data_IF_806460315706
#
_entry.id   IF_806460315706
#
_cell.length_a   1.000
_cell.length_b   1.000
_cell.length_c   1.000
_cell.angle_alpha   90.00
_cell.angle_beta   90.00
_cell.angle_gamma   90.00
#
_symmetry.space_group_name_H-M   'P 1'
#
loop_
_entity.id
_entity.type
_entity.pdbx_description
1 polymer ?
#
# COMPACT_ATOMS: atom_id res chain seq x y z
N UNK A 1 -13.89 -22.23 -15.68
CA UNK A 1 -13.64 -22.42 -14.46
C UNK A 1 -14.41 -21.61 -13.53
N UNK A 2 -14.92 -22.07 -12.60
CA UNK A 2 -15.59 -20.79 -11.42
C UNK A 2 -14.48 -20.71 -10.82
N UNK A 3 -14.60 -18.89 -10.50
CA UNK A 3 -13.68 -18.00 -9.95
C UNK A 3 -14.06 -18.43 -8.20
N UNK A 4 -13.23 -18.46 -7.37
CA UNK A 4 -13.72 -19.29 -5.96
C UNK A 4 -13.43 -17.33 -5.66
N UNK A 5 -14.31 -17.24 -4.74
CA UNK A 5 -13.60 -15.82 -3.58
C UNK A 5 -13.13 -16.97 -2.30
N UNK A 6 -11.87 -16.30 -2.36
CA UNK A 6 -11.27 -16.20 -0.90
C UNK A 6 -11.85 -15.22 0.48
N UNK A 7 -12.03 -15.90 1.18
CA UNK A 7 -12.73 -15.01 2.23
C UNK A 7 -11.76 -14.13 3.28
N UNK A 8 -11.81 -13.16 3.62
CA UNK A 8 -11.21 -12.78 4.65
C UNK A 8 -10.83 -13.14 6.05
N UNK A 9 -11.91 -13.80 6.24
CA UNK A 9 -12.78 -14.74 7.45
C UNK A 9 -11.72 -15.90 7.55
N UNK A 10 -11.10 -16.52 6.66
CA UNK A 10 -10.46 -17.78 6.51
C UNK A 10 -9.08 -17.27 6.31
N UNK A 11 -8.59 -16.27 6.49
CA UNK A 11 -7.04 -15.86 7.01
C UNK A 11 -6.81 -14.77 7.87
N UNK A 12 -7.85 -14.56 8.33
CA UNK A 12 -8.00 -13.40 9.70
C UNK A 12 -8.75 -13.52 10.53
N UNK A 13 -8.35 -13.54 11.78
CA UNK A 13 -9.14 -13.50 12.63
C UNK A 13 -10.19 -12.36 13.05
N UNK A 14 -11.34 -12.02 13.82
CA UNK A 14 -12.03 -11.10 14.07
C UNK A 14 -11.18 -10.49 14.63
N UNK A 15 -10.66 -10.61 16.07
CA UNK A 15 -9.96 -9.60 17.05
C UNK A 15 -8.80 -9.99 16.49
N UNK A 16 -7.82 -10.67 15.71
CA UNK A 16 -6.39 -11.49 15.60
C UNK A 16 -5.92 -10.10 14.67
N UNK A 17 -4.41 -10.68 14.28
CA UNK A 17 -3.24 -9.86 13.51
C UNK A 17 -3.96 -9.82 11.78
N UNK A 18 -3.97 -8.40 11.99
CA UNK A 18 -4.60 -8.40 10.40
C UNK A 18 -3.53 -8.71 8.92
N UNK A 19 -2.45 -9.83 9.37
CA UNK A 19 -1.38 -10.56 8.46
C UNK A 19 -1.29 -11.80 8.98
N UNK A 20 -1.28 -12.52 7.46
CA UNK A 20 -0.86 -13.82 7.28
C UNK A 20 0.30 -14.24 6.79
N UNK A 21 0.90 -14.97 6.59
CA UNK A 21 1.90 -15.70 6.07
C UNK A 21 1.73 -16.82 5.51
N UNK A 22 1.77 -17.35 4.12
CA UNK A 22 2.30 -18.29 3.66
C UNK A 22 3.97 -18.72 2.97
N UNK A 23 4.22 -19.69 2.86
CA UNK A 23 5.17 -20.00 2.19
C UNK A 23 4.99 -20.86 1.67
N UNK A 24 5.15 -20.80 0.11
CA UNK A 24 4.87 -21.87 -1.12
C UNK A 24 6.31 -22.58 -1.29
N UNK A 25 6.34 -23.84 -1.46
CA UNK A 25 7.86 -24.66 -2.36
C UNK A 25 6.99 -25.59 -3.34
N UNK A 26 7.51 -25.91 -4.27
CA UNK A 26 7.30 -26.60 -5.08
C UNK A 26 6.21 -26.57 -6.79
N UNK A 27 5.89 -28.02 -7.48
CA UNK A 27 5.79 -28.15 -8.46
C UNK A 27 4.04 -28.16 -8.61
N UNK A 28 3.49 -28.67 -7.31
CA UNK A 28 1.99 -29.33 -7.18
C UNK A 28 1.75 -28.41 -6.14
N UNK A 29 0.38 -28.32 -6.03
CA UNK A 29 -0.11 -28.13 -4.98
C UNK A 29 0.20 -28.32 -3.62
N UNK A 30 0.15 -27.25 -2.81
CA UNK A 30 0.35 -27.62 -1.29
C UNK A 30 -0.33 -28.51 -0.58
N UNK A 31 -0.28 -29.42 -0.10
CA UNK A 31 -1.29 -30.49 0.58
C UNK A 31 -1.88 -29.44 1.75
N UNK A 32 -1.96 -28.35 1.95
CA UNK A 32 -2.58 -27.55 3.09
C UNK A 32 -4.03 -27.43 2.37
N UNK A 33 -4.91 -27.44 3.40
CA UNK A 33 -5.85 -26.56 2.86
C UNK A 33 -6.08 -24.96 2.88
N UNK A 34 -6.85 -24.41 1.98
CA UNK A 34 -7.38 -23.43 1.18
C UNK A 34 -5.89 -22.83 0.58
N UNK A 35 -5.19 -23.89 0.10
CA UNK A 35 -3.81 -23.06 -0.89
C UNK A 35 -4.88 -23.13 -2.21
N UNK A 36 -5.07 -21.81 -2.92
CA UNK A 36 -5.82 -21.42 -3.76
C UNK A 36 -4.59 -20.83 -4.94
N UNK A 37 -3.19 -21.01 -4.70
CA UNK A 37 -2.06 -20.67 -5.40
C UNK A 37 -2.40 -21.33 -7.16
N UNK A 38 -2.71 -22.49 -7.73
CA UNK A 38 -2.94 -23.02 -8.70
C UNK A 38 -4.46 -22.72 -9.24
N UNK A 39 -5.33 -21.97 -8.45
CA UNK A 39 -7.20 -22.00 -8.37
C UNK A 39 -7.24 -20.82 -8.47
N UNK A 40 -7.72 -20.49 -9.81
CA UNK A 40 -8.47 -19.40 -9.85
C UNK A 40 -9.20 -18.58 -9.14
N UNK A 41 -8.99 -17.34 -8.91
CA UNK A 41 -9.74 -16.75 -7.26
C UNK A 41 -9.69 -15.20 -7.56
N UNK A 42 -10.47 -14.90 -6.27
CA UNK A 42 -10.29 -13.17 -5.98
C UNK A 42 -10.49 -13.38 -4.49
N UNK A 43 -9.71 -11.94 -3.78
CA UNK A 43 -10.30 -11.69 -2.33
C UNK A 43 -10.33 -10.09 -2.28
N UNK A 44 -10.48 -9.73 -1.19
CA UNK A 44 -11.03 -8.27 -0.79
C UNK A 44 -9.89 -7.81 0.19
N UNK A 45 -8.73 -8.15 0.64
CA UNK A 45 -7.40 -8.43 0.99
C UNK A 45 -6.45 -8.06 -0.06
N UNK A 46 -4.99 -7.67 0.53
CA UNK A 46 -3.68 -6.83 -0.42
C UNK A 46 -2.83 -8.35 0.14
N UNK A 47 -2.23 -9.14 -1.20
CA UNK A 47 -1.45 -10.27 -1.70
C UNK A 47 0.54 -9.69 -1.58
N UNK A 48 1.21 -9.61 -0.67
CA UNK A 48 2.57 -9.23 -1.48
C UNK A 48 3.11 -10.50 -1.60
N UNK A 49 3.38 -10.86 -2.74
CA UNK A 49 4.13 -12.04 -3.64
C UNK A 49 5.46 -11.46 -3.31
N UNK A 50 6.61 -12.61 -3.43
CA UNK A 50 7.59 -12.27 -3.28
C UNK A 50 8.34 -14.23 -4.00
N UNK A 51 8.86 -14.21 -5.21
CA UNK A 51 8.94 -15.25 -5.30
C UNK A 51 10.85 -15.28 -5.25
N UNK A 52 10.68 -16.59 -4.21
CA UNK A 52 12.11 -16.66 -3.96
C UNK A 52 13.38 -17.29 -4.64
N UNK A 53 12.46 -18.46 -5.54
CA UNK A 53 12.74 -19.56 -6.29
C UNK A 53 12.17 -19.63 -7.56
N UNK A 54 12.88 -20.82 -8.55
CA UNK A 54 12.44 -21.29 -9.73
C UNK A 54 11.22 -20.10 -10.63
N UNK A 55 10.69 -20.34 -11.34
CA UNK A 55 9.67 -19.60 -11.42
C UNK A 55 8.33 -20.63 -11.86
N UNK A 56 7.75 -19.40 -13.26
CA UNK A 56 5.60 -20.22 -13.28
C UNK A 56 5.53 -18.81 -14.12
N UNK A 57 4.37 -19.37 -14.82
CA UNK A 57 3.48 -18.26 -15.27
C UNK A 57 1.96 -18.13 -14.57
N UNK A 58 2.06 -16.80 -13.82
CA UNK A 58 0.73 -16.26 -13.17
C UNK A 58 0.11 -15.30 -13.83
N UNK A 59 -1.12 -16.09 -13.82
CA UNK A 59 -2.26 -15.37 -14.90
C UNK A 59 -2.74 -14.40 -13.85
N UNK A 60 -2.91 -12.81 -14.10
CA UNK A 60 -4.05 -12.17 -13.78
C UNK A 60 -4.59 -10.96 -14.40
N UNK A 61 -6.27 -11.36 -14.50
CA UNK A 61 -7.26 -10.21 -15.02
C UNK A 61 -7.20 -10.51 -16.38
N UNK A 62 -6.97 -11.74 -17.46
CA UNK A 62 -7.08 -12.37 -18.35
C UNK A 62 -5.68 -12.28 -19.31
N UNK A 63 -4.68 -12.01 -18.18
CA UNK A 63 -3.10 -12.01 -19.22
C UNK A 63 -2.26 -12.93 -18.24
N UNK A 64 -1.18 -13.76 -19.10
CA UNK A 64 -0.82 -14.35 -18.47
C UNK A 64 0.48 -13.58 -18.43
N UNK A 65 1.30 -13.43 -17.10
CA UNK A 65 3.03 -13.16 -17.16
C UNK A 65 4.04 -14.45 -16.57
N UNK A 66 5.13 -14.62 -16.93
CA UNK A 66 6.18 -14.93 -16.82
C UNK A 66 6.68 -14.61 -15.35
N UNK A 67 7.19 -15.77 -14.44
CA UNK A 67 7.53 -14.69 -12.98
C UNK A 67 8.87 -15.81 -12.93
N UNK A 68 10.04 -14.97 -12.40
CA UNK A 68 10.92 -15.49 -11.70
C UNK A 68 11.33 -15.37 -10.90
N UNK A 69 12.48 -16.00 -9.42
CA UNK A 69 12.91 -15.62 -8.72
C UNK A 69 14.02 -14.25 -8.39
N UNK A 70 13.45 -13.11 -7.65
CA UNK A 70 13.55 -12.11 -7.75
C UNK A 70 12.19 -10.96 -8.05
N UNK A 71 11.51 -11.98 -8.75
CA UNK A 71 9.98 -11.12 -8.84
C UNK A 71 9.50 -10.70 -7.76
N UNK A 72 8.79 -9.67 -7.53
CA UNK A 72 8.19 -9.19 -6.70
C UNK A 72 6.71 -8.03 -6.49
N UNK A 73 5.35 -8.74 -6.40
CA UNK A 73 4.35 -8.05 -6.91
C UNK A 73 3.53 -7.70 -5.98
N UNK A 74 2.22 -7.40 -6.17
CA UNK A 74 1.21 -6.90 -5.16
C UNK A 74 0.15 -7.10 -6.17
N UNK A 75 -0.97 -8.10 -5.31
CA UNK A 75 -2.34 -8.01 -5.47
C UNK A 75 -3.51 -7.60 -4.74
N UNK A 76 -3.87 -6.79 -5.09
CA UNK A 76 -5.08 -5.90 -4.41
C UNK A 76 -6.09 -6.13 -4.83
N UNK A 77 -7.30 -6.03 -3.74
CA UNK A 77 -8.70 -6.25 -3.81
C UNK A 77 -9.38 -7.03 -4.87
N UNK A 78 -10.25 -7.21 -5.58
CA UNK A 78 -11.50 -7.77 -6.55
C UNK A 78 -10.37 -8.30 -7.49
N UNK A 79 -8.86 -8.40 -7.70
CA UNK A 79 -8.15 -8.88 -8.83
C UNK A 79 -8.27 -10.44 -9.03
N UNK A 80 -8.70 -10.94 -10.28
CA UNK A 80 -8.60 -12.27 -10.54
C UNK A 80 -7.23 -12.98 -10.84
N UNK A 81 -6.69 -14.33 -10.32
CA UNK A 81 -5.68 -14.43 -10.49
C UNK A 81 -5.42 -16.31 -9.86
N UNK A 82 -3.92 -16.52 -10.49
CA UNK A 82 -3.73 -17.72 -10.34
C UNK A 82 -2.57 -18.27 -10.83
N UNK A 83 -1.43 -19.19 -10.50
CA UNK A 83 -0.17 -19.48 -11.16
C UNK A 83 -0.72 -20.58 -12.13
N UNK A 84 -0.60 -20.84 -13.73
CA UNK A 84 -1.02 -21.83 -14.16
C UNK A 84 0.00 -22.66 -14.20
N UNK A 85 1.74 -22.16 -14.04
CA UNK A 85 2.66 -23.26 -14.30
C UNK A 85 3.39 -23.05 -12.94
N UNK A 86 4.28 -23.91 -12.45
CA UNK A 86 5.17 -23.75 -11.83
C UNK A 86 6.18 -24.67 -12.08
N UNK A 87 7.48 -23.90 -12.21
CA UNK A 87 8.77 -25.16 -12.31
C UNK A 87 9.50 -24.58 -11.24
N UNK A 88 9.27 -25.19 -10.18
CA UNK A 88 10.42 -25.45 -8.55
C UNK A 88 9.84 -24.24 -7.88
N UNK A 89 8.88 -23.96 -8.11
CA UNK A 89 8.40 -22.60 -7.54
C UNK A 89 8.61 -22.41 -5.90
N UNK A 90 9.39 -21.39 -5.36
CA UNK A 90 9.63 -20.86 -4.28
C UNK A 90 8.99 -19.75 -3.99
N UNK A 91 7.90 -19.57 -3.24
CA UNK A 91 7.46 -18.17 -2.55
C UNK A 91 7.31 -18.07 -1.10
N UNK A 92 7.09 -16.28 -0.94
CA UNK A 92 6.76 -16.11 0.25
C UNK A 92 5.17 -15.22 -0.51
N UNK A 93 4.07 -15.33 0.41
CA UNK A 93 2.69 -14.37 0.14
C UNK A 93 2.03 -13.71 1.33
N UNK A 94 2.39 -12.60 1.59
CA UNK A 94 2.40 -12.03 2.80
C UNK A 94 0.88 -11.76 2.50
N UNK A 95 -0.21 -12.16 3.27
CA UNK A 95 -1.31 -11.59 2.86
C UNK A 95 -2.11 -10.20 3.66
N UNK A 96 -2.43 -9.49 4.23
CA UNK A 96 -3.07 -8.21 4.57
C UNK A 96 -3.88 -7.39 4.49
N UNK A 97 -4.59 -6.60 5.74
CA UNK A 97 -6.06 -6.43 5.70
C UNK A 97 -5.58 -4.72 5.72
N UNK A 98 -5.90 -4.41 4.15
CA UNK A 98 -5.12 -2.42 4.17
C UNK A 98 -6.43 -2.09 5.10
N UNK A 99 -7.75 -2.73 6.23
CA UNK A 99 -8.32 -1.77 6.81
C UNK A 99 -8.29 -1.34 7.86
N UNK A 100 -7.26 -2.64 8.16
CA UNK A 100 -6.40 -2.37 9.54
C UNK A 100 -5.20 -2.13 9.78
N UNK A 101 -4.26 -2.15 8.85
CA UNK A 101 -3.23 -1.59 8.70
C UNK A 101 -3.57 0.01 7.81
N UNK A 102 -4.17 0.34 7.88
CA UNK A 102 -4.15 1.72 7.27
C UNK A 102 -3.31 2.83 7.63
N UNK A 103 -3.31 3.05 9.45
CA UNK A 103 -2.86 4.13 9.96
C UNK A 103 -1.33 3.77 10.02
N UNK A 104 -0.87 2.77 10.26
CA UNK A 104 0.32 1.91 10.22
C UNK A 104 1.06 2.43 8.41
N UNK A 105 0.16 2.21 7.62
CA UNK A 105 0.50 2.30 6.10
C UNK A 105 0.31 3.83 5.78
N UNK A 106 -0.29 4.98 6.52
CA UNK A 106 0.38 6.06 6.71
C UNK A 106 1.48 6.72 6.49
N UNK A 107 2.16 6.57 7.47
CA UNK A 107 3.28 6.77 8.08
C UNK A 107 4.63 6.08 7.02
N UNK A 108 4.18 5.37 6.34
CA UNK A 108 4.81 4.89 5.04
C UNK A 108 4.85 5.94 4.06
N UNK A 109 3.66 6.58 3.40
CA UNK A 109 3.38 7.57 2.17
C UNK A 109 4.47 8.39 2.06
N UNK A 110 5.08 8.76 3.19
CA UNK A 110 6.59 9.72 3.31
C UNK A 110 7.79 8.86 2.61
N UNK A 111 7.65 7.49 2.30
CA UNK A 111 8.49 7.09 1.52
C UNK A 111 8.26 6.53 -0.66
N UNK A 112 8.60 7.38 -1.26
CA UNK A 112 7.76 7.57 -2.63
C UNK A 112 8.31 6.29 -3.29
N UNK A 113 8.97 5.09 -3.14
CA UNK A 113 8.81 4.08 -3.31
C UNK A 113 7.68 3.37 -2.77
N UNK A 114 7.40 3.24 -1.58
CA UNK A 114 6.09 2.92 -1.20
C UNK A 114 4.84 3.15 -1.71
N UNK A 115 4.27 4.79 -2.26
CA UNK A 115 3.08 5.09 -3.28
C UNK A 115 3.43 4.50 -4.19
N UNK A 116 4.82 4.53 -4.98
CA UNK A 116 4.95 3.69 -6.46
C UNK A 116 4.46 2.46 -6.91
N UNK A 117 5.16 1.87 -5.40
CA UNK A 117 4.90 0.32 -5.61
C UNK A 117 3.90 -0.20 -4.85
N UNK A 118 3.31 0.04 -3.96
CA UNK A 118 1.84 -0.20 -3.05
C UNK A 118 0.70 0.37 -3.51
N UNK A 119 0.45 1.93 -3.67
CA UNK A 119 -0.41 2.61 -4.05
C UNK A 119 -0.72 2.78 -5.63
N UNK A 120 0.26 3.16 -6.54
CA UNK A 120 -0.15 3.25 -7.87
C UNK A 120 0.29 2.14 -9.04
N UNK A 121 1.20 1.20 -8.02
CA UNK A 121 1.74 -0.24 -9.87
C UNK A 121 -0.09 -0.79 -9.52
N UNK A 122 -0.69 -1.41 -8.90
CA UNK A 122 -1.78 -2.00 -9.04
C UNK A 122 -2.55 -1.50 -9.82
N UNK A 123 -2.90 -0.21 -9.62
CA UNK A 123 -4.22 0.97 -10.17
C UNK A 123 -3.52 0.98 -11.68
N UNK A 124 -2.29 0.52 -12.06
CA UNK A 124 -1.77 0.86 -13.34
C UNK A 124 -1.67 -0.07 -14.10
N UNK A 125 -1.16 -1.53 -13.16
CA UNK A 125 -0.94 -2.75 -13.95
C UNK A 125 -2.11 -2.80 -14.91
N UNK A 126 -3.37 -2.70 -14.91
CA UNK A 126 -4.43 -2.71 -16.04
C UNK A 126 -4.16 -2.22 -17.23
N UNK A 127 -3.79 -1.31 -17.24
CA UNK A 127 -3.44 -0.47 -18.56
C UNK A 127 -2.03 -0.68 -19.11
N UNK A 128 -0.97 -1.11 -18.22
CA UNK A 128 0.63 -1.50 -18.72
C UNK A 128 1.23 -2.43 -18.42
N UNK A 129 0.29 -3.93 -18.45
CA UNK A 129 0.47 -5.34 -18.72
C UNK A 129 1.73 -5.83 -17.64
N UNK A 130 1.92 -5.42 -16.51
CA UNK A 130 2.52 -5.71 -15.15
C UNK A 130 3.85 -5.37 -15.78
N UNK A 131 4.15 -4.72 -16.59
CA UNK A 131 5.70 -3.96 -16.85
C UNK A 131 6.30 -3.50 -15.48
N UNK A 132 5.41 -3.06 -14.70
CA UNK A 132 6.36 -1.96 -13.52
C UNK A 132 6.02 -3.29 -12.41
N UNK A 133 6.22 -4.08 -11.72
CA UNK A 133 6.71 -4.80 -11.42
C UNK A 133 8.38 -4.88 -10.88
N UNK A 134 7.96 -5.10 -9.52
CA UNK A 134 9.77 -5.35 -8.64
C UNK A 134 10.56 -6.50 -9.30
N UNK A 135 11.76 -5.95 -9.52
CA UNK A 135 12.68 -7.36 -9.71
C UNK A 135 14.14 -6.79 -8.74
N UNK A 136 14.26 -7.63 -8.09
CA UNK A 136 15.82 -7.32 -7.26
C UNK A 136 16.56 -8.64 -7.61
N UNK A 137 17.63 -8.31 -7.31
CA UNK A 137 19.11 -9.01 -8.04
C UNK A 137 18.77 -9.74 -6.67
N UNK A 138 20.15 -11.09 -6.65
CA UNK A 138 20.22 -11.73 -5.76
C UNK A 138 20.82 -11.44 -4.20
N UNK A 139 21.70 -10.05 -4.62
CA UNK A 139 21.92 -9.87 -3.32
C UNK A 139 21.34 -9.18 -2.80
N UNK A 140 20.26 -8.17 -3.27
CA UNK A 140 18.91 -7.79 -2.94
C UNK A 140 18.31 -8.80 -2.18
N UNK A 141 18.19 -10.13 -2.60
CA UNK A 141 17.38 -10.96 -2.05
C UNK A 141 17.93 -11.60 -0.85
N UNK A 142 19.39 -11.25 -0.10
CA UNK A 142 19.88 -12.16 1.03
C UNK A 142 19.57 -11.57 2.44
N UNK A 143 19.21 -10.24 2.14
CA UNK A 143 18.83 -9.23 3.28
C UNK A 143 17.13 -9.80 3.37
N UNK A 144 16.44 -9.70 2.69
CA UNK A 144 14.96 -9.92 2.57
C UNK A 144 14.56 -11.08 2.58
N UNK A 145 15.42 -12.21 2.10
CA UNK A 145 15.37 -13.59 2.91
C UNK A 145 15.26 -14.05 4.43
N UNK A 146 16.49 -13.09 4.87
CA UNK A 146 16.62 -13.08 6.57
C UNK A 146 15.35 -12.27 7.37
N UNK A 147 14.73 -11.23 6.72
CA UNK A 147 13.41 -11.07 7.26
C UNK A 147 12.01 -11.41 7.13
N UNK A 148 11.99 -12.32 5.68
CA UNK A 148 11.20 -13.46 5.38
C UNK A 148 11.46 -14.59 6.35
N UNK A 149 12.08 -15.05 6.77
CA UNK A 149 12.68 -16.18 7.66
C UNK A 149 11.85 -16.14 9.22
N UNK A 150 12.69 -14.63 9.68
CA UNK A 150 12.65 -14.30 10.23
C UNK A 150 11.32 -14.00 10.89
N UNK A 151 9.86 -13.81 10.19
CA UNK A 151 8.32 -12.95 9.86
C UNK A 151 7.90 -14.90 9.90
N UNK A 152 8.24 -15.83 9.35
CA UNK A 152 8.06 -17.45 9.18
C UNK A 152 7.91 -17.69 10.81
N UNK A 153 9.49 -18.10 10.50
CA UNK A 153 9.63 -18.20 12.35
C UNK A 153 8.88 -17.82 13.72
N UNK A 154 8.33 -16.36 13.32
CA UNK A 154 7.28 -16.08 14.40
C UNK A 154 6.20 -16.37 13.74
N UNK A 155 5.49 -16.49 12.87
CA UNK A 155 4.03 -16.47 12.09
C UNK A 155 3.60 -18.17 13.18
N UNK A 156 4.97 -19.28 12.90
CA UNK A 156 4.81 -20.58 13.12
C UNK A 156 4.42 -20.96 15.20
N UNK A 157 4.62 -19.55 15.49
CA UNK A 157 4.76 -19.94 17.19
C UNK A 157 3.47 -19.31 17.85
N UNK A 158 2.74 -19.71 18.66
CA UNK A 158 1.81 -19.03 19.05
C UNK A 158 2.57 -18.71 20.74
N UNK A 159 2.64 -17.21 20.66
CA UNK A 159 3.62 -16.62 21.82
C UNK A 159 2.87 -14.91 22.21
N UNK A 160 2.66 -14.72 23.26
CA UNK A 160 2.79 -13.44 23.70
C UNK A 160 3.36 -12.45 22.67
N UNK A 161 2.38 -11.33 22.53
CA UNK A 161 2.99 -10.35 21.44
C UNK A 161 3.50 -10.90 19.88
N UNK A 162 2.87 -12.14 19.85
CA UNK A 162 3.29 -12.32 18.18
C UNK A 162 3.05 -11.18 17.09
N UNK A 163 1.26 -10.98 17.34
CA UNK A 163 0.58 -10.36 16.16
C UNK A 163 1.14 -8.61 16.05
N UNK A 164 1.97 -7.90 17.70
CA UNK A 164 2.21 -6.87 16.77
C UNK A 164 4.02 -7.22 16.30
N UNK A 165 4.46 -8.51 16.67
CA UNK A 165 6.00 -8.50 15.83
C UNK A 165 5.62 -8.60 14.51
N UNK A 166 4.78 -9.59 14.66
CA UNK A 166 3.86 -10.41 12.99
C UNK A 166 3.95 -8.82 12.00
N UNK A 167 3.17 -7.52 12.26
CA UNK A 167 3.00 -6.06 12.37
C UNK A 167 4.24 -5.67 11.75
N UNK A 168 5.26 -5.53 13.25
CA UNK A 168 6.76 -4.82 12.97
C UNK A 168 7.38 -5.60 12.01
N UNK A 169 7.24 -6.85 11.70
CA UNK A 169 8.41 -7.38 10.51
C UNK A 169 8.03 -7.22 9.12
N UNK A 170 6.27 -7.01 9.03
CA UNK A 170 6.23 -6.74 7.71
C UNK A 170 5.72 -5.35 7.52
N UNK A 171 6.07 -3.97 8.35
CA UNK A 171 6.05 -3.18 8.25
C UNK A 171 8.24 -2.96 8.16
N UNK A 172 8.90 -3.51 8.21
CA UNK A 172 10.24 -3.60 8.08
C UNK A 172 10.27 -4.19 6.70
N UNK A 173 9.75 -5.55 5.85
CA UNK A 173 9.63 -5.66 4.59
C UNK A 173 9.26 -4.75 3.89
N UNK A 174 8.05 -4.11 4.21
CA UNK A 174 7.62 -3.29 3.35
C UNK A 174 8.30 -1.84 3.02
N UNK A 175 9.19 -1.35 4.38
CA UNK A 175 10.05 -0.21 3.81
C UNK A 175 10.94 -0.69 3.43
N UNK A 176 11.67 -2.19 3.03
CA UNK A 176 12.79 -2.63 2.39
C UNK A 176 12.48 -2.56 1.04
N UNK A 177 11.48 -3.01 0.30
CA UNK A 177 10.87 -2.98 -0.92
C UNK A 177 10.95 -1.95 -1.24
N UNK A 178 10.07 -1.28 -0.44
CA UNK A 178 9.76 0.15 -1.03
C UNK A 178 11.19 1.37 -1.35
N UNK A 179 12.12 0.61 -0.80
CA UNK A 179 13.37 1.52 -1.09
C UNK A 179 14.58 0.78 -2.11
N UNK A 180 13.78 -0.47 -2.38
CA UNK A 180 14.60 -1.16 -4.02
C UNK A 180 13.84 -0.88 -4.86
N UNK A 181 12.08 -0.18 -5.10
CA UNK A 181 11.34 0.59 -5.97
C UNK A 181 11.96 1.92 -6.64
N UNK A 182 13.32 2.07 -7.63
CA UNK A 182 13.64 2.95 -7.83
C UNK A 182 13.17 3.15 -9.31
N UNK A 183 12.95 4.26 -9.79
CA UNK A 183 12.70 4.72 -11.19
C UNK A 183 13.60 4.80 -12.22
N UNK A 184 14.93 3.62 -12.12
CA UNK A 184 16.00 3.90 -12.67
C UNK A 184 15.91 3.00 -13.94
N UNK A 185 15.39 2.33 -13.92
CA UNK A 185 15.59 1.65 -15.26
C UNK A 185 14.12 1.34 -16.45
N UNK A 186 13.33 1.84 -15.94
CA UNK A 186 12.02 1.76 -16.92
C UNK A 186 11.00 2.94 -16.98
N UNK A 187 10.99 3.78 -17.97
CA UNK A 187 9.94 4.83 -18.08
C UNK A 187 8.80 4.61 -17.29
N UNK A 188 7.76 3.26 -17.08
CA UNK A 188 6.87 3.46 -16.83
C UNK A 188 7.05 3.55 -14.99
N UNK A 189 8.34 2.67 -14.21
CA UNK A 189 8.38 2.80 -12.73
C UNK A 189 8.61 3.89 -12.86
N UNK A 190 9.32 4.59 -13.84
CA UNK A 190 9.60 6.05 -13.31
C UNK A 190 8.62 6.98 -12.88
N UNK A 191 7.70 6.97 -13.56
CA UNK A 191 6.45 8.13 -13.50
C UNK A 191 5.76 7.37 -12.73
N UNK A 192 5.94 6.53 -11.88
CA UNK A 192 5.02 6.16 -10.90
C UNK A 192 6.22 6.50 -9.63
N UNK A 193 6.96 6.16 -9.58
CA UNK A 193 8.31 6.88 -8.64
C UNK A 193 8.15 7.97 -8.70
N UNK A 194 7.63 8.97 -9.61
CA UNK A 194 7.39 10.57 -9.65
C UNK A 194 6.36 10.79 -8.71
N UNK A 195 5.62 10.39 -9.41
CA UNK A 195 4.07 10.47 -8.59
C UNK A 195 3.53 10.12 -7.43
N UNK A 196 5.04 8.63 -6.57
CA UNK A 196 5.51 8.81 -5.01
C UNK A 196 5.79 9.79 -4.82
N UNK A 197 6.98 10.51 -5.40
CA UNK A 197 7.64 11.44 -4.88
C UNK A 197 6.61 12.76 -4.79
N UNK A 198 5.63 13.10 -5.78
CA UNK A 198 4.75 14.02 -5.34
C UNK A 198 3.66 13.96 -3.99
N UNK A 199 3.40 12.51 -3.53
CA UNK A 199 3.16 12.15 -2.41
C UNK A 199 3.84 12.18 -1.31
N UNK A 200 4.86 12.20 -1.62
CA UNK A 200 5.78 11.66 -0.25
C UNK A 200 6.43 12.95 0.32
N UNK A 201 6.23 14.08 -1.07
CA UNK A 201 6.48 15.55 -0.18
C UNK A 201 5.25 16.44 0.27
N UNK A 202 4.47 15.95 -0.78
CA UNK A 202 2.51 16.59 0.11
C UNK A 202 2.91 16.06 1.28
N UNK A 203 2.69 14.99 1.81
CA UNK A 203 2.85 14.28 3.15
C UNK A 203 3.87 14.87 4.00
N UNK A 204 5.00 14.81 3.98
CA UNK A 204 6.15 15.81 4.79
C UNK A 204 5.76 16.69 4.64
N UNK A 205 5.21 17.60 3.82
CA UNK A 205 5.29 19.18 4.04
C UNK A 205 4.09 19.69 3.60
N UNK A 206 3.10 19.12 4.45
CA UNK A 206 1.87 19.62 4.24
C UNK A 206 1.24 21.28 4.16
N UNK A 207 2.10 21.72 5.54
CA UNK A 207 1.57 22.74 6.16
C UNK A 207 2.34 24.09 5.00
N UNK A 208 3.15 23.75 4.13
CA UNK A 208 3.65 24.52 3.17
C UNK A 208 2.56 24.98 1.88
N UNK A 209 3.06 26.34 1.71
CA UNK A 209 1.90 27.08 0.14
C UNK A 209 2.13 26.20 -0.93
N UNK A 210 1.68 25.16 -1.32
CA UNK A 210 1.88 24.56 -2.80
C UNK A 210 1.19 25.57 -3.86
N UNK A 211 1.38 24.59 -5.21
CA UNK A 211 1.08 25.70 -6.36
C UNK A 211 1.03 24.23 -7.36
N UNK A 212 -0.01 24.30 -8.30
CA UNK A 212 0.17 23.08 -9.46
C UNK A 212 1.49 23.02 -10.13
N UNK A 213 2.10 24.11 -10.93
CA UNK A 213 3.41 24.40 -10.97
C UNK A 213 4.70 23.74 -9.95
N UNK A 214 4.58 24.12 -8.34
CA UNK A 214 5.67 23.71 -7.99
C UNK A 214 5.73 22.50 -7.74
N UNK A 215 4.20 21.39 -7.79
CA UNK A 215 4.23 20.59 -7.68
C UNK A 215 4.73 19.26 -9.24
N UNK A 216 3.96 19.88 -10.35
CA UNK A 216 4.48 19.87 -11.75
C UNK A 216 6.12 19.82 -11.50
N UNK A 217 6.71 20.80 -11.14
CA UNK A 217 8.47 20.50 -11.25
C UNK A 217 9.10 19.94 -10.15
N UNK A 218 8.16 19.01 -9.21
CA UNK A 218 8.54 18.23 -8.37
C UNK A 218 8.66 16.39 -9.25
N UNK A 219 7.16 16.68 -9.64
CA UNK A 219 7.08 15.64 -10.78
C UNK A 219 7.68 15.28 -11.92
N UNK A 220 8.34 16.30 -12.62
CA UNK A 220 8.81 16.46 -13.56
C UNK A 220 8.02 16.22 -15.01
N UNK A 221 6.60 16.44 -14.89
CA UNK A 221 5.45 16.55 -15.67
C UNK A 221 5.25 17.77 -16.07
N UNK A 222 4.51 18.32 -17.10
CA UNK A 222 3.11 19.36 -17.06
C UNK A 222 2.00 19.11 -16.87
N UNK A 223 1.46 19.98 -16.38
CA UNK A 223 0.25 20.12 -15.61
C UNK A 223 -0.93 19.15 -16.46
N UNK A 224 -0.80 19.42 -17.27
CA UNK A 224 -1.70 18.47 -17.86
C UNK A 224 -1.46 16.97 -18.63
N UNK A 225 -0.38 16.67 -18.31
CA UNK A 225 0.02 15.30 -17.52
C UNK A 225 -0.11 14.95 -16.74
N UNK A 226 0.85 15.49 -15.53
CA UNK A 226 0.27 15.32 -13.91
C UNK A 226 -1.06 15.09 -13.60
N UNK A 227 -2.11 16.23 -13.97
CA UNK A 227 -3.31 15.90 -13.14
C UNK A 227 -4.40 15.24 -13.55
N UNK A 228 -4.20 14.80 -14.93
CA UNK A 228 -5.36 13.11 -15.27
C UNK A 228 -4.65 12.42 -14.26
N UNK A 229 -3.19 12.08 -15.05
CA UNK A 229 -2.87 10.76 -14.08
C UNK A 229 -2.70 10.82 -12.17
N UNK A 230 -2.29 11.80 -12.00
CA UNK A 230 -2.49 12.13 -10.70
C UNK A 230 -4.19 11.52 -9.91
N UNK A 231 -4.92 12.05 -10.53
CA UNK A 231 -6.54 11.87 -10.21
C UNK A 231 -6.86 10.29 -10.64
N UNK A 232 -5.78 9.87 -11.49
CA UNK A 232 -6.38 8.38 -12.06
C UNK A 232 -6.10 7.55 -11.22
N UNK A 233 -4.85 7.83 -10.12
CA UNK A 233 -4.18 6.79 -9.11
C UNK A 233 -4.33 7.08 -7.80
N UNK A 234 -4.95 8.43 -7.60
CA UNK A 234 -5.43 8.98 -6.32
C UNK A 234 -6.72 9.32 -5.96
N UNK A 235 -7.71 9.08 -7.33
CA UNK A 235 -8.72 9.98 -6.92
C UNK A 235 -9.43 11.48 -6.95
N UNK A 236 -8.04 12.18 -6.57
CA UNK A 236 -8.15 13.42 -6.16
C UNK A 236 -7.14 13.84 -7.33
N UNK A 237 -7.40 15.25 -7.37
CA UNK A 237 -6.39 16.64 -7.66
C UNK A 237 -5.28 16.57 -6.56
N UNK A 238 -3.87 17.22 -7.28
CA UNK A 238 -2.81 17.28 -6.12
C UNK A 238 -3.37 18.33 -4.94
N UNK A 239 -4.16 19.53 -5.62
CA UNK A 239 -4.13 20.08 -4.28
C UNK A 239 -5.36 19.58 -3.81
N UNK A 240 -6.56 18.85 -3.91
CA UNK A 240 -7.77 18.24 -3.21
C UNK A 240 -6.84 17.33 -1.91
N UNK A 241 -6.35 16.46 -2.75
CA UNK A 241 -5.12 15.59 -1.54
C UNK A 241 -4.51 16.03 -0.87
N UNK A 242 -3.60 17.62 -0.86
CA UNK A 242 -3.09 18.36 0.14
C UNK A 242 -4.39 18.50 0.92
N UNK A 243 -5.42 19.07 0.71
CA UNK A 243 -6.78 19.48 1.39
C UNK A 243 -6.71 18.15 2.57
N UNK A 244 -6.82 17.17 2.03
CA UNK A 244 -7.34 16.03 2.30
C UNK A 244 -6.33 15.58 3.45
N UNK A 245 -4.75 15.97 3.24
CA UNK A 245 -3.94 15.35 4.29
C UNK A 245 -3.78 16.41 5.53
N UNK A 246 -4.26 17.67 5.06
CA UNK A 246 -4.22 18.62 5.90
C UNK A 246 -5.57 18.45 7.12
N UNK A 247 -6.64 18.36 6.65
CA UNK A 247 -7.88 17.47 7.13
C UNK A 247 -7.76 15.97 8.26
N UNK A 248 -6.84 15.39 7.84
CA UNK A 248 -6.23 14.24 8.23
C UNK A 248 -5.98 14.57 9.97
N UNK A 249 -4.41 16.01 9.13
CA UNK A 249 -3.64 16.19 10.44
C UNK A 249 -4.52 17.06 11.71
N UNK A 250 -5.76 17.48 11.23
CA UNK A 250 -5.86 18.63 11.48
C UNK A 250 -7.28 17.88 12.76
N UNK A 251 -7.69 16.68 12.49
CA UNK A 251 -8.59 15.71 13.00
C UNK A 251 -7.86 15.10 14.44
N UNK A 252 -6.46 15.03 13.75
CA UNK A 252 -5.34 13.93 14.87
C UNK A 252 -5.05 15.15 16.28
N UNK A 253 -4.99 16.17 15.55
CA UNK A 253 -4.72 17.84 16.70
C UNK A 253 -5.87 18.15 17.42
N UNK A 254 -6.77 17.24 16.63
CA UNK A 254 -8.77 17.69 17.71
C UNK A 254 -8.63 16.78 18.80
N UNK A 255 -8.62 15.87 18.31
CA UNK A 255 -8.69 14.82 19.55
C UNK A 255 -7.29 14.92 20.29
N UNK A 256 -6.37 15.13 20.21
CA UNK A 256 -5.10 15.48 20.79
C UNK A 256 -4.69 16.14 21.57
N UNK A 257 -5.42 17.29 21.04
CA UNK A 257 -5.17 18.87 22.04
C UNK A 257 -6.44 19.67 22.12
N UNK A 258 -5.73 20.57 23.34
CA UNK A 258 -7.41 21.47 23.68
C UNK A 258 -7.11 22.95 22.55
N UNK A 259 -6.36 23.08 21.78
CA UNK A 259 -6.32 24.43 21.00
C UNK A 259 -7.34 24.54 20.67
N UNK A 260 -7.55 25.83 20.16
CA UNK A 260 -8.30 26.56 19.39
C UNK A 260 -8.56 26.51 18.21
N UNK A 261 -9.46 26.15 17.51
CA UNK A 261 -9.73 25.89 16.16
C UNK A 261 -9.13 26.44 15.18
N UNK A 262 -9.14 27.48 15.15
CA UNK A 262 -8.26 28.49 14.43
C UNK A 262 -6.41 28.29 14.64
N UNK A 263 -6.02 27.70 15.15
CA UNK A 263 -4.91 27.57 15.62
C UNK A 263 -4.64 25.95 15.10
N UNK A 264 -5.38 25.10 15.40
CA UNK A 264 -5.33 23.87 14.40
C UNK A 264 -5.67 23.94 13.12
N UNK A 265 -6.32 24.49 12.64
CA UNK A 265 -6.50 25.35 11.27
C UNK A 265 -5.11 25.84 10.70
N UNK A 266 -4.24 26.82 11.07
CA UNK A 266 -2.90 27.32 11.19
C UNK A 266 -2.10 25.97 11.04
N UNK A 267 -2.15 25.21 11.79
CA UNK A 267 -0.77 23.92 12.35
C UNK A 267 -0.70 23.31 11.27
N UNK A 268 -2.45 22.86 10.64
CA UNK A 268 -2.48 22.61 9.23
C UNK A 268 -2.17 23.13 8.02
N UNK A 269 -1.72 24.48 7.99
CA UNK A 269 -0.95 25.13 6.56
C UNK A 269 -2.78 25.61 6.17
N UNK A 270 -3.80 25.69 6.72
CA UNK A 270 -5.01 26.80 6.00
C UNK A 270 -4.91 28.11 6.70
N UNK A 271 -4.69 28.98 5.34
CA UNK A 271 -4.98 30.25 5.99
C UNK A 271 -5.74 30.99 6.27
N UNK A 272 -7.04 30.40 6.26
CA UNK A 272 -8.61 30.77 6.82
C UNK A 272 -8.89 29.50 7.78
N UNK A 273 -9.68 29.62 8.74
CA UNK A 273 -9.96 28.75 9.93
C UNK A 273 -11.59 28.65 9.29
N UNK A 274 -12.17 29.86 8.66
CA UNK A 274 -13.80 29.14 8.35
C UNK A 274 -13.54 28.57 7.14
N UNK A 275 -12.80 28.01 6.10
CA UNK A 275 -12.39 27.49 4.77
C UNK A 275 -12.01 26.01 4.86
N UNK A 276 -11.48 26.04 6.50
CA UNK A 276 -10.93 24.42 7.32
C UNK A 276 -12.28 24.09 7.57
N UNK A 277 -12.81 24.63 8.45
CA UNK A 277 -14.04 24.63 9.37
C UNK A 277 -15.07 23.90 8.24
N UNK A 278 -15.61 24.62 7.05
CA UNK A 278 -15.82 24.08 5.51
C UNK A 278 -15.68 22.96 5.17
N UNK A 279 -14.34 22.83 4.84
CA UNK A 279 -13.69 21.47 4.25
C UNK A 279 -13.42 20.42 5.06
N UNK A 280 -13.69 20.26 6.78
CA UNK A 280 -13.73 19.57 7.61
C UNK A 280 -15.07 19.12 7.82
N UNK A 281 -15.90 19.83 7.70
CA UNK A 281 -17.29 19.49 7.66
C UNK A 281 -18.09 18.76 6.77
N UNK A 282 -17.83 19.06 5.34
CA UNK A 282 -17.61 18.17 4.19
C UNK A 282 -17.51 17.15 4.40
N UNK A 283 -16.23 16.17 4.85
CA UNK A 283 -15.35 15.11 5.00
C UNK A 283 -15.85 14.66 5.82
N UNK A 284 -16.09 14.90 7.12
CA UNK A 284 -16.25 14.08 8.20
C UNK A 284 -17.89 14.12 9.22
N UNK A 285 -18.67 15.20 7.86
CA UNK A 285 -19.88 15.62 8.67
C UNK A 285 -20.24 15.82 9.45
N UNK A 286 -19.37 16.40 10.71
CA UNK A 286 -18.94 16.88 11.81
C UNK A 286 -18.26 18.21 11.75
N UNK A 287 -18.77 19.34 12.30
CA UNK A 287 -17.83 20.71 12.49
C UNK A 287 -16.37 20.15 13.67
N UNK A 288 -15.40 20.52 13.07
CA UNK A 288 -14.17 20.50 14.36
C UNK A 288 -14.76 20.35 15.33
N UNK A 289 -15.29 21.22 16.23
CA UNK A 289 -15.76 21.36 17.34
C UNK A 289 -16.36 20.13 17.89
N UNK A 290 -17.77 19.68 16.71
CA UNK A 290 -18.42 18.83 17.49
C UNK A 290 -17.83 17.40 17.08
N UNK A 291 -16.32 17.42 16.59
CA UNK A 291 -15.79 16.00 16.68
C UNK A 291 -14.82 15.80 17.41
N UNK A 292 -14.47 16.87 18.14
CA UNK A 292 -13.81 16.92 19.31
C UNK A 292 -14.25 16.59 20.44
N UNK A 293 -15.84 17.45 20.43
CA UNK A 293 -16.83 16.73 21.64
C UNK A 293 -17.09 15.76 21.63
N UNK A 294 -17.55 14.60 20.42
CA UNK A 294 -17.49 13.52 20.29
C UNK A 294 -16.66 12.20 20.77
N UNK A 295 -15.49 12.87 21.78
CA UNK A 295 -14.28 11.92 21.97
C UNK A 295 -14.91 11.82 23.34
N UNK A 296 -15.95 13.06 24.17
CA UNK A 296 -16.10 12.86 25.62
C UNK A 296 -17.67 11.64 25.35
N UNK A 297 -17.97 11.51 25.03
CA UNK A 297 -19.27 10.42 24.94
C UNK A 297 -18.82 9.22 24.86
N UNK A 298 -17.85 8.65 24.61
CA UNK A 298 -17.69 6.63 24.76
C UNK A 298 -16.52 6.77 25.46
#
# INVERSE_FOLDING_TARGET
MQTIVANRSDFFPENGCPIALRTIQGDHHSQHEGDLTDVRHTHDFSELIIITAGGGEHWIDGETYPVRAGDIFLIQGNTEHYFEKRYKLGMFNIMFDDSCFKEHLRSLRSLPGFNAFFLFEPTYRRSHKFRSRLHISPETMRPLMTLLQSMAEESSQERPGRDLLLLAKALEIFVFISRQYTGEHNPMVNTLFRLGDVISVLENNYTEHWTISRISRIASMAPSTLLPVFRRVTGYSPIDYLIRVRLEKGAELLLQTVLPVSEVAQKCGFTDSNYFSRQFRKRYNLSPKEYREGRNCK
#
